data_IF_612622321098
#
_entry.id   IF_612622321098
#
_cell.length_a   1.000
_cell.length_b   1.000
_cell.length_c   1.000
_cell.angle_alpha   90.00
_cell.angle_beta   90.00
_cell.angle_gamma   90.00
#
_symmetry.space_group_name_H-M   'P 1'
#
loop_
_entity.id
_entity.type
_entity.pdbx_description
1 polymer ?
#
# COMPACT_ATOMS: atom_id res chain seq x y z
N UNK A 1 0.07 37.27 57.71
CA UNK A 1 0.51 36.34 56.88
C UNK A 1 -0.27 35.71 55.80
N UNK A 2 -1.48 35.71 55.91
CA UNK A 2 -2.83 35.09 55.34
C UNK A 2 -2.88 35.99 54.04
N UNK A 3 -3.42 37.31 54.12
CA UNK A 3 -3.37 38.19 53.00
C UNK A 3 -2.33 38.59 52.19
N UNK A 4 -1.10 37.86 52.17
CA UNK A 4 -0.06 38.01 50.99
C UNK A 4 -0.20 36.46 50.34
N UNK A 5 -0.58 35.40 51.00
CA UNK A 5 -0.59 34.48 50.35
C UNK A 5 -1.82 34.31 49.25
N UNK A 6 -2.78 35.01 49.18
CA UNK A 6 -4.11 35.04 48.23
C UNK A 6 -3.76 35.73 47.15
N UNK A 7 -3.13 36.80 47.10
CA UNK A 7 -2.50 37.65 45.49
C UNK A 7 -1.56 36.30 45.09
N UNK A 8 -0.39 35.66 45.96
CA UNK A 8 0.70 34.95 45.14
C UNK A 8 -0.06 33.65 44.79
N UNK A 9 -0.94 33.31 45.03
CA UNK A 9 -1.95 31.79 44.44
C UNK A 9 -2.47 32.90 43.39
N UNK A 10 -3.19 33.73 43.45
CA UNK A 10 -3.72 34.30 42.45
C UNK A 10 -2.50 34.70 41.06
N UNK A 11 -1.61 34.89 40.98
CA UNK A 11 -0.70 35.11 40.15
C UNK A 11 0.00 33.51 39.79
N UNK A 12 0.03 32.94 40.38
CA UNK A 12 0.75 31.35 40.01
C UNK A 12 -0.48 30.74 38.82
N UNK A 13 -1.62 30.89 39.60
CA UNK A 13 -3.18 30.69 38.37
C UNK A 13 -2.80 31.55 37.57
N UNK A 14 -2.70 32.40 37.35
CA UNK A 14 -3.05 33.36 36.30
C UNK A 14 -1.73 32.59 35.44
N UNK A 15 -0.48 33.10 35.43
CA UNK A 15 0.76 32.25 35.00
C UNK A 15 0.93 31.32 34.88
N UNK A 16 0.01 30.43 35.41
CA UNK A 16 0.05 28.94 34.79
C UNK A 16 -0.99 28.52 33.44
N UNK A 17 -2.47 29.62 33.37
CA UNK A 17 -2.85 29.36 32.38
C UNK A 17 -2.59 30.37 31.39
N UNK A 18 -2.14 31.09 31.54
CA UNK A 18 -0.90 32.02 30.14
C UNK A 18 0.07 31.61 29.77
N UNK A 19 0.92 30.37 30.20
CA UNK A 19 1.51 29.34 30.36
C UNK A 19 1.21 28.43 28.90
N UNK A 20 -0.07 27.59 29.57
CA UNK A 20 -0.82 26.74 28.64
C UNK A 20 -1.45 27.17 27.63
N UNK A 21 -1.79 28.98 27.53
CA UNK A 21 -1.97 29.08 26.40
C UNK A 21 -1.19 29.61 25.44
N UNK A 22 -0.40 29.97 25.86
CA UNK A 22 1.03 30.84 25.20
C UNK A 22 1.86 29.41 24.42
N UNK A 23 1.88 28.65 25.64
CA UNK A 23 2.57 27.17 25.20
C UNK A 23 2.10 26.51 23.74
N UNK A 24 0.47 26.23 23.55
CA UNK A 24 0.79 26.03 22.31
C UNK A 24 0.68 26.75 21.08
N UNK A 25 0.69 28.16 21.26
CA UNK A 25 1.21 28.98 20.11
C UNK A 25 2.70 28.93 19.79
N UNK A 26 3.84 29.00 20.71
CA UNK A 26 5.24 28.99 20.50
C UNK A 26 5.68 27.74 20.14
N UNK A 27 5.18 26.28 21.12
CA UNK A 27 5.55 25.10 20.17
C UNK A 27 4.79 24.73 18.95
N UNK A 28 3.45 25.67 18.39
CA UNK A 28 3.07 25.01 17.43
C UNK A 28 3.33 25.36 16.03
N UNK A 29 4.84 25.07 15.87
CA UNK A 29 5.98 25.66 14.74
C UNK A 29 5.50 24.69 13.57
N UNK A 30 4.54 24.18 13.47
CA UNK A 30 3.47 23.36 12.16
C UNK A 30 2.33 23.65 12.36
N UNK A 31 1.76 24.31 13.11
CA UNK A 31 0.09 24.47 13.45
C UNK A 31 -0.65 25.94 12.58
N UNK A 32 0.35 26.50 11.53
CA UNK A 32 -0.06 27.63 10.93
C UNK A 32 -0.37 27.40 9.54
N UNK A 33 -1.02 26.55 9.52
CA UNK A 33 -1.25 25.93 7.71
C UNK A 33 -2.89 26.47 8.22
N UNK A 34 -3.31 27.30 7.32
CA UNK A 34 -5.07 27.78 8.34
C UNK A 34 -5.89 26.66 7.61
N UNK A 35 -6.80 26.39 8.58
CA UNK A 35 -7.69 25.48 8.33
C UNK A 35 -8.12 25.43 7.08
N UNK A 36 -9.14 26.67 6.63
CA UNK A 36 -9.38 27.14 5.11
C UNK A 36 -8.40 26.63 4.26
N UNK A 37 -7.14 26.60 4.10
CA UNK A 37 -5.96 26.68 2.95
C UNK A 37 -5.82 25.31 2.98
N UNK A 38 -5.70 23.97 3.54
CA UNK A 38 -5.79 23.07 3.41
C UNK A 38 -6.65 22.02 2.98
N UNK A 39 -8.22 22.81 3.73
CA UNK A 39 -9.50 22.33 3.02
C UNK A 39 -9.12 22.56 1.49
N UNK A 40 -9.34 24.10 1.24
CA UNK A 40 -9.01 24.32 -0.32
C UNK A 40 -8.40 23.50 -1.23
N UNK A 41 -7.03 23.67 -0.57
CA UNK A 41 -6.06 22.43 -1.53
C UNK A 41 -6.49 20.76 -1.54
N UNK A 42 -6.80 20.19 -0.80
CA UNK A 42 -7.59 19.36 -0.93
C UNK A 42 -8.81 18.95 -2.10
N UNK A 43 -9.77 20.09 -1.46
CA UNK A 43 -11.22 20.05 -2.24
C UNK A 43 -10.01 19.95 -4.39
N UNK A 44 -9.31 21.16 -4.31
CA UNK A 44 -8.90 21.34 -5.25
C UNK A 44 -8.19 20.23 -6.34
N UNK A 45 -7.14 19.25 -5.42
CA UNK A 45 -6.82 18.04 -5.79
C UNK A 45 -7.66 17.06 -5.88
N UNK A 46 -9.07 17.30 -5.34
CA UNK A 46 -10.01 16.15 -5.29
C UNK A 46 -10.73 16.28 -6.68
N UNK A 47 -11.06 17.73 -7.12
CA UNK A 47 -11.53 18.18 -8.62
C UNK A 47 -10.70 17.52 -9.38
N UNK A 48 -9.17 17.82 -9.25
CA UNK A 48 -8.44 17.61 -10.38
C UNK A 48 -8.59 15.75 -11.01
N UNK A 49 -8.36 15.13 -9.57
CA UNK A 49 -8.40 13.63 -9.58
C UNK A 49 -9.66 13.16 -10.76
N UNK A 50 -10.79 13.65 -10.01
CA UNK A 50 -12.15 13.01 -10.82
C UNK A 50 -11.93 13.73 -12.54
N UNK A 51 -11.97 14.85 -12.66
CA UNK A 51 -11.45 15.39 -13.96
C UNK A 51 -11.00 14.13 -14.48
N UNK A 52 -9.13 13.79 -14.42
CA UNK A 52 -8.47 13.00 -15.04
C UNK A 52 -9.24 11.66 -14.97
N UNK A 53 -9.93 11.19 -13.77
CA UNK A 53 -10.10 9.87 -14.26
C UNK A 53 -11.50 10.07 -15.29
N UNK A 54 -12.60 10.83 -15.33
CA UNK A 54 -13.29 11.11 -16.13
C UNK A 54 -12.85 10.94 -17.99
N UNK A 55 -11.32 11.76 -17.86
CA UNK A 55 -10.96 12.08 -19.15
C UNK A 55 -10.07 10.39 -19.55
N UNK A 56 -9.75 9.51 -18.29
CA UNK A 56 -9.27 8.28 -18.49
C UNK A 56 -10.55 7.43 -19.13
N UNK A 57 -11.72 7.72 -18.35
CA UNK A 57 -13.14 6.85 -19.02
C UNK A 57 -13.45 7.39 -19.94
N UNK A 58 -13.08 8.52 -20.76
CA UNK A 58 -13.56 8.85 -21.86
C UNK A 58 -12.57 8.42 -23.34
N UNK A 59 -11.67 8.62 -22.72
CA UNK A 59 -10.21 8.13 -23.70
C UNK A 59 -10.97 6.43 -24.25
N UNK A 60 -10.99 5.74 -23.19
CA UNK A 60 -11.36 4.19 -22.87
C UNK A 60 -12.26 3.99 -23.77
N UNK A 61 -13.55 4.85 -24.06
CA UNK A 61 -14.48 4.62 -24.32
C UNK A 61 -14.30 4.72 -25.94
N UNK A 62 -13.62 5.92 -26.27
CA UNK A 62 -13.69 6.61 -27.54
C UNK A 62 -12.50 4.84 -28.06
N UNK A 63 -11.64 4.02 -27.73
CA UNK A 63 -10.87 3.10 -27.69
C UNK A 63 -11.69 2.43 -28.79
N UNK A 64 -12.74 1.97 -27.22
CA UNK A 64 -13.73 0.99 -27.48
C UNK A 64 -14.57 0.96 -28.38
N UNK A 65 -14.73 2.49 -29.10
CA UNK A 65 -15.73 3.12 -30.16
C UNK A 65 -14.93 2.69 -31.89
N UNK A 66 -13.60 2.54 -31.24
CA UNK A 66 -12.34 2.46 -32.25
C UNK A 66 -12.70 3.80 -33.02
N UNK A 67 -12.47 4.91 -32.55
CA UNK A 67 -11.86 6.07 -33.10
C UNK A 67 -10.71 6.89 -32.68
N UNK A 68 -9.56 5.98 -32.16
CA UNK A 68 -8.49 6.29 -31.92
C UNK A 68 -8.04 5.39 -32.26
N UNK A 69 -6.83 4.92 -32.29
CA UNK A 69 -5.68 3.71 -32.34
C UNK A 69 -5.38 3.54 -31.22
N UNK A 70 -4.83 1.99 -31.33
CA UNK A 70 -4.30 1.34 -30.50
C UNK A 70 -2.71 1.99 -30.05
N UNK A 71 -2.12 2.43 -30.02
CA UNK A 71 -1.08 3.19 -30.26
C UNK A 71 -0.88 4.64 -29.66
N UNK A 72 -2.12 5.17 -29.99
CA UNK A 72 -2.05 6.67 -29.67
C UNK A 72 -3.17 6.49 -28.22
N UNK A 73 -3.86 5.46 -28.33
CA UNK A 73 -4.94 5.48 -27.05
C UNK A 73 -3.74 4.84 -25.61
N UNK A 74 -2.59 4.46 -26.07
CA UNK A 74 -1.72 3.80 -24.99
C UNK A 74 -0.32 5.29 -24.44
N UNK A 75 -0.59 6.02 -25.46
CA UNK A 75 0.62 7.12 -25.48
C UNK A 75 -0.46 7.81 -24.40
N UNK A 76 -1.63 8.31 -24.72
CA UNK A 76 -2.34 8.91 -24.24
C UNK A 76 -3.20 8.39 -22.86
N UNK A 77 -2.58 7.68 -22.80
CA UNK A 77 -3.46 6.32 -21.25
C UNK A 77 -1.91 6.72 -20.33
N UNK A 78 -0.90 6.50 -20.85
CA UNK A 78 0.50 7.13 -20.13
C UNK A 78 0.78 7.92 -19.48
N UNK A 79 0.41 8.98 -19.97
CA UNK A 79 0.46 10.35 -19.97
C UNK A 79 -0.57 11.11 -18.74
N UNK A 80 -1.41 10.54 -19.09
CA UNK A 80 -2.91 11.18 -18.03
C UNK A 80 -2.96 10.22 -16.89
N UNK A 81 -2.05 9.02 -16.40
CA UNK A 81 -2.37 7.78 -15.64
C UNK A 81 -0.72 8.30 -14.54
N UNK A 82 0.14 9.31 -15.31
CA UNK A 82 1.35 9.61 -14.56
C UNK A 82 0.81 11.45 -13.74
N UNK A 83 -0.09 11.67 -14.23
CA UNK A 83 -0.88 13.09 -14.10
C UNK A 83 -1.32 12.49 -12.66
N UNK A 84 -2.14 11.65 -12.72
CA UNK A 84 -3.35 10.87 -11.85
C UNK A 84 -2.79 10.50 -10.79
N UNK A 85 -1.41 9.61 -10.69
CA UNK A 85 -0.27 9.43 -9.93
C UNK A 85 0.29 10.54 -9.00
N UNK A 86 0.95 11.94 -9.80
CA UNK A 86 1.30 12.85 -9.05
C UNK A 86 -0.12 13.83 -8.44
N UNK A 87 -0.99 13.34 -8.92
CA UNK A 87 -2.57 14.22 -7.99
C UNK A 87 -2.32 13.46 -7.08
N UNK A 88 -3.13 12.27 -6.96
CA UNK A 88 -2.87 11.01 -5.98
C UNK A 88 -1.65 10.92 -4.53
N UNK A 89 -0.43 11.60 -5.16
CA UNK A 89 0.73 11.54 -3.98
C UNK A 89 0.64 12.64 -3.37
N UNK A 90 -0.15 13.98 -4.23
CA UNK A 90 -0.29 15.41 -3.16
C UNK A 90 -1.09 15.28 -2.56
N UNK A 91 -2.52 14.31 -2.60
CA UNK A 91 -3.20 13.98 -1.57
C UNK A 91 -2.77 13.69 -0.15
N UNK A 92 -2.49 12.26 -0.26
CA UNK A 92 -1.69 11.19 0.29
C UNK A 92 -1.11 12.04 1.18
N UNK A 93 0.08 13.26 0.70
CA UNK A 93 0.88 14.15 1.28
C UNK A 93 0.10 15.30 2.40
N UNK A 94 -0.87 15.66 2.29
CA UNK A 94 -1.98 16.48 2.69
C UNK A 94 -2.85 15.71 3.82
N UNK A 95 -2.83 14.28 3.68
CA UNK A 95 -3.70 13.47 4.63
C UNK A 95 -2.81 12.94 5.51
N UNK A 96 -1.34 12.73 4.88
CA UNK A 96 -0.62 12.51 6.13
C UNK A 96 0.25 13.73 6.72
N UNK A 97 0.13 14.92 6.37
CA UNK A 97 0.20 16.15 7.60
C UNK A 97 -0.82 16.08 8.65
N UNK A 98 -2.03 15.70 8.90
CA UNK A 98 -2.93 15.43 9.54
C UNK A 98 -2.96 14.70 10.65
N UNK A 99 -2.15 13.56 10.25
CA UNK A 99 -1.89 12.09 11.33
C UNK A 99 -0.87 11.76 11.46
N UNK A 100 0.09 12.16 12.65
CA UNK A 100 1.32 11.11 13.31
C UNK A 100 1.34 10.01 12.47
N UNK A 101 2.56 9.85 12.04
CA UNK A 101 3.81 8.43 11.65
C UNK A 101 2.80 8.15 10.16
N UNK A 102 3.83 8.52 9.30
CA UNK A 102 3.66 7.96 7.62
C UNK A 102 3.65 6.99 7.48
N UNK A 103 2.66 6.08 7.06
CA UNK A 103 2.26 4.98 6.93
C UNK A 103 2.87 4.28 5.63
N UNK A 104 3.38 5.43 4.75
CA UNK A 104 4.32 4.75 3.94
C UNK A 104 6.08 4.24 4.42
N UNK A 105 6.26 5.40 5.55
CA UNK A 105 7.55 4.73 6.00
C UNK A 105 7.68 3.67 6.77
N UNK A 106 6.54 3.58 7.49
CA UNK A 106 6.68 1.90 8.16
C UNK A 106 6.25 1.08 7.19
N UNK A 107 5.49 0.84 5.34
CA UNK A 107 5.38 -0.08 4.79
C UNK A 107 6.81 -0.23 4.17
N UNK A 108 7.62 1.00 4.26
CA UNK A 108 8.88 0.66 3.37
C UNK A 108 9.88 0.12 4.66
N UNK A 109 9.52 0.59 5.62
CA UNK A 109 10.83 -0.56 6.65
C UNK A 109 10.38 -1.86 6.78
N UNK A 110 8.93 -2.21 6.60
CA UNK A 110 8.53 -3.51 6.86
C UNK A 110 8.94 -4.30 5.59
N UNK A 111 8.81 -3.60 4.08
CA UNK A 111 9.15 -4.08 3.29
C UNK A 111 10.94 -4.58 3.13
N UNK A 112 11.90 -3.69 4.05
CA UNK A 112 12.90 -4.25 3.62
C UNK A 112 13.29 -5.12 5.10
N UNK A 113 12.56 -5.31 6.09
CA UNK A 113 12.62 -6.21 7.18
C UNK A 113 12.58 -7.19 6.46
N UNK A 114 11.33 -7.82 5.96
CA UNK A 114 11.01 -8.85 5.20
C UNK A 114 12.12 -9.11 3.99
N UNK A 115 12.79 -8.59 3.15
CA UNK A 115 13.43 -8.90 2.45
C UNK A 115 15.10 -9.24 3.02
N UNK A 116 15.55 -8.94 3.89
CA UNK A 116 16.21 -8.99 5.17
C UNK A 116 16.30 -10.69 5.44
N UNK A 117 15.05 -10.88 5.84
CA UNK A 117 14.43 -12.17 6.25
C UNK A 117 14.43 -13.07 5.08
N UNK A 118 15.23 -13.00 4.22
CA UNK A 118 14.88 -13.91 2.81
C UNK A 118 16.02 -13.99 2.55
N UNK A 119 17.27 -13.25 2.83
CA UNK A 119 18.67 -13.19 2.26
C UNK A 119 19.25 -14.17 3.42
N UNK A 120 18.93 -14.34 4.15
CA UNK A 120 19.79 -15.02 5.67
C UNK A 120 20.09 -16.78 4.55
N UNK A 121 21.15 -17.08 4.39
CA UNK A 121 21.21 -18.11 3.90
C UNK A 121 20.73 -19.47 4.40
N UNK A 122 20.63 -20.42 3.56
CA UNK A 122 19.85 -22.02 4.31
C UNK A 122 21.15 -22.64 4.20
N UNK A 123 21.24 -22.26 5.53
CA UNK A 123 22.40 -23.49 6.61
C UNK A 123 21.94 -25.16 5.50
N UNK A 124 23.10 -25.50 5.42
CA UNK A 124 23.05 -26.75 4.60
C UNK A 124 23.30 -28.06 5.44
N UNK A 125 21.98 -28.61 5.87
CA UNK A 125 21.40 -29.72 6.86
C UNK A 125 21.39 -30.91 4.94
N UNK A 126 22.44 -31.69 4.93
CA UNK A 126 22.79 -33.05 4.21
C UNK A 126 21.44 -33.69 4.85
N UNK A 127 21.46 -34.65 3.25
CA UNK A 127 21.11 -35.95 3.15
C UNK A 127 21.27 -36.30 1.31
N UNK A 128 22.19 -36.45 1.29
CA UNK A 128 22.49 -36.92 0.44
C UNK A 128 22.13 -38.48 0.30
N UNK A 129 22.00 -39.03 -1.16
CA UNK A 129 21.99 -40.19 -1.61
C UNK A 129 21.19 -39.70 -2.92
N UNK A 130 21.97 -39.67 -4.46
CA UNK A 130 22.47 -40.82 -4.97
C UNK A 130 22.26 -41.94 -4.79
N UNK A 131 21.70 -42.39 -6.40
CA UNK A 131 22.51 -43.39 -7.26
C UNK A 131 21.64 -43.63 -8.24
N UNK A 132 21.99 -44.13 -9.92
CA UNK A 132 22.50 -44.48 -10.82
C UNK A 132 21.35 -43.34 -11.97
N UNK A 133 22.63 -43.01 -12.94
CA UNK A 133 22.46 -42.64 -14.41
C UNK A 133 21.79 -43.94 -14.98
N UNK A 134 20.73 -43.75 -15.59
CA UNK A 134 19.90 -44.52 -16.80
C UNK A 134 19.56 -43.73 -17.92
N UNK A 135 19.95 -43.77 -19.07
CA UNK A 135 19.98 -43.32 -20.49
C UNK A 135 18.53 -44.31 -20.92
N UNK A 136 17.32 -43.43 -21.47
CA UNK A 136 16.87 -43.85 -22.41
C UNK A 136 15.04 -44.23 -22.51
N UNK A 137 14.48 -43.63 -23.77
CA UNK A 137 13.04 -43.26 -23.75
C UNK A 137 11.94 -42.97 -22.86
N UNK A 138 11.01 -42.38 -23.34
CA UNK A 138 9.66 -42.40 -23.13
C UNK A 138 8.88 -43.02 -22.09
N UNK A 139 8.56 -41.87 -21.22
CA UNK A 139 6.87 -41.97 -20.46
C UNK A 139 6.72 -40.76 -19.84
N UNK A 140 6.11 -39.61 -19.81
CA UNK A 140 5.38 -38.93 -19.04
C UNK A 140 4.58 -39.53 -17.68
N UNK A 141 4.90 -39.97 -16.53
CA UNK A 141 4.27 -40.12 -15.55
C UNK A 141 3.82 -39.28 -14.85
N UNK A 142 2.73 -38.92 -14.17
CA UNK A 142 2.54 -37.83 -13.33
C UNK A 142 3.21 -37.23 -11.99
N UNK A 143 3.55 -36.10 -12.35
CA UNK A 143 4.20 -35.15 -11.38
C UNK A 143 3.42 -35.05 -9.92
N UNK A 144 4.11 -35.08 -8.76
CA UNK A 144 3.23 -34.84 -7.56
C UNK A 144 2.81 -33.98 -7.40
N UNK A 145 1.66 -34.16 -7.12
CA UNK A 145 0.30 -33.17 -6.70
C UNK A 145 0.91 -31.65 -6.11
N UNK A 146 0.93 -30.58 -7.30
CA UNK A 146 1.56 -29.11 -6.46
C UNK A 146 0.78 -29.14 -4.75
N UNK A 147 1.17 -28.69 -3.87
CA UNK A 147 1.06 -28.30 -2.37
C UNK A 147 0.24 -26.96 -2.17
N UNK A 148 0.68 -26.33 -3.61
CA UNK A 148 -0.11 -24.45 -3.52
C UNK A 148 -0.23 -24.39 -4.54
N UNK A 149 -1.67 -23.32 -4.74
CA UNK A 149 -2.30 -23.20 -6.02
C UNK A 149 -1.24 -22.14 -7.07
N UNK A 150 -1.13 -22.57 -8.22
CA UNK A 150 -0.38 -22.04 -9.33
C UNK A 150 -0.74 -20.73 -9.63
N UNK A 151 -1.96 -20.53 -9.66
CA UNK A 151 -2.52 -19.39 -10.35
C UNK A 151 -3.07 -17.80 -9.23
N UNK A 152 -2.82 -18.31 -7.53
CA UNK A 152 -3.24 -17.93 -6.85
C UNK A 152 -2.11 -17.65 -5.61
N UNK A 153 -1.11 -18.86 -5.56
CA UNK A 153 -0.58 -19.24 -4.39
C UNK A 153 -0.43 -19.83 -3.01
N UNK A 154 -2.06 -19.74 -2.60
CA UNK A 154 -2.90 -20.39 -1.78
C UNK A 154 -2.49 -21.72 -1.93
N UNK A 155 -2.40 -22.38 -0.15
CA UNK A 155 -2.05 -23.78 -0.21
C UNK A 155 -3.64 -24.65 -0.35
N UNK A 156 -2.85 -25.77 -0.80
CA UNK A 156 -3.98 -26.88 -0.84
C UNK A 156 -4.89 -27.36 0.12
N UNK A 157 -5.89 -27.07 0.44
CA UNK A 157 -6.42 -27.85 1.96
C UNK A 157 -6.64 -29.72 1.31
N UNK A 158 -6.51 -30.60 2.33
CA UNK A 158 -6.83 -32.16 2.19
C UNK A 158 -8.12 -31.91 1.65
N UNK A 159 -8.24 -32.74 0.13
CA UNK A 159 -9.75 -33.28 -0.50
C UNK A 159 -10.33 -31.86 -1.59
N UNK A 160 -9.82 -30.96 -1.45
CA UNK A 160 -10.02 -29.52 -2.28
C UNK A 160 -9.67 -30.25 -3.88
N UNK A 161 -10.43 -29.89 -4.80
CA UNK A 161 -10.43 -30.22 -5.74
C UNK A 161 -10.35 -28.67 -6.52
N UNK A 162 -11.00 -27.81 -6.30
CA UNK A 162 -10.56 -26.33 -6.39
C UNK A 162 -10.40 -25.16 -5.43
N UNK A 163 -9.24 -24.14 -5.88
CA UNK A 163 -8.87 -23.61 -4.48
C UNK A 163 -9.99 -22.24 -4.25
N UNK A 164 -10.01 -22.47 -2.93
CA UNK A 164 -11.03 -22.13 -2.00
C UNK A 164 -10.77 -20.59 -2.04
N UNK A 165 -10.22 -19.51 -2.67
CA UNK A 165 -9.64 -18.22 -2.59
C UNK A 165 -9.63 -18.02 -4.10
N UNK A 166 -9.49 -18.16 -5.06
CA UNK A 166 -9.44 -18.23 -6.33
C UNK A 166 -10.47 -19.13 -7.35
N UNK A 167 -10.91 -20.16 -6.85
CA UNK A 167 -11.64 -21.00 -7.73
C UNK A 167 -10.60 -21.99 -8.58
N UNK A 168 -9.46 -21.58 -9.07
CA UNK A 168 -8.72 -22.49 -9.74
C UNK A 168 -8.67 -23.80 -9.55
N UNK A 169 -8.74 -24.66 -10.77
CA UNK A 169 -8.81 -25.90 -10.35
C UNK A 169 -7.76 -27.30 -10.39
N UNK A 170 -7.69 -27.96 -9.07
CA UNK A 170 -6.26 -28.49 -9.09
C UNK A 170 -6.92 -29.55 -10.04
N UNK A 171 -5.66 -29.97 -11.01
CA UNK A 171 -5.29 -31.00 -11.83
C UNK A 171 -5.91 -32.25 -11.58
N UNK A 172 -7.04 -33.12 -11.90
CA UNK A 172 -7.84 -34.37 -11.17
C UNK A 172 -6.77 -35.07 -11.43
N UNK A 173 -6.29 -36.17 -10.70
CA UNK A 173 -5.85 -37.27 -10.77
C UNK A 173 -7.67 -37.94 -11.53
N UNK A 174 -7.27 -39.07 -11.93
CA UNK A 174 -8.25 -39.93 -12.71
C UNK A 174 -8.46 -41.04 -11.56
N UNK A 175 -9.76 -41.05 -11.32
CA UNK A 175 -10.05 -42.52 -10.70
C UNK A 175 -9.43 -43.34 -11.60
N UNK A 176 -9.19 -44.72 -10.19
CA UNK A 176 -8.41 -45.94 -10.84
C UNK A 176 -9.97 -46.97 -11.47
#
# INVERSE_FOLDING_TARGET
VESILVPIACLLLLSGFFVAIIQPILTGKRAWVRPTDLARATIELTEQKEQLYSSLRELTFDHSLGKISDADFETIRIDLEAKAVEVLRRLDGLESGEGDANPAADLDARIEADLQSLESPPTPTASTQADTSQATTSQAGPAPAAKFCSTCGTARGPGHRFCAQCGAAFDPVPPA
#
